data_IF_078546080995
#
_entry.id   IF_078546080995
#
_cell.length_a   1.000
_cell.length_b   1.000
_cell.length_c   1.000
_cell.angle_alpha   90.00
_cell.angle_beta   90.00
_cell.angle_gamma   90.00
#
_symmetry.space_group_name_H-M   'P 1'
#
loop_
_entity.id
_entity.type
_entity.pdbx_description
1 polymer ?
#
# COMPACT_ATOMS: atom_id res chain seq x y z
N UNK A 1 -37.26 36.53 72.14
CA UNK A 1 -37.60 36.31 70.07
C UNK A 1 -37.12 36.96 69.63
N UNK A 2 -36.15 38.59 69.46
CA UNK A 2 -36.38 39.48 68.98
C UNK A 2 -34.91 39.84 67.57
N UNK A 3 -33.98 38.89 67.75
CA UNK A 3 -33.13 38.13 66.43
C UNK A 3 -33.12 37.47 65.54
N UNK A 4 -34.25 36.76 65.26
CA UNK A 4 -34.49 35.79 64.45
C UNK A 4 -35.05 36.59 63.31
N UNK A 5 -35.67 37.77 63.05
CA UNK A 5 -36.66 37.92 61.91
C UNK A 5 -35.22 38.96 61.45
N UNK A 6 -34.52 39.89 61.68
CA UNK A 6 -33.27 40.13 60.81
C UNK A 6 -32.51 39.18 60.23
N UNK A 7 -32.53 37.86 60.57
CA UNK A 7 -31.48 36.66 60.31
C UNK A 7 -32.73 36.26 58.86
N UNK A 8 -33.27 36.50 59.13
CA UNK A 8 -34.29 35.48 57.70
C UNK A 8 -34.60 36.97 57.04
N UNK A 9 -34.62 37.72 56.93
CA UNK A 9 -34.64 39.13 55.95
C UNK A 9 -33.24 39.31 55.47
N UNK A 10 -32.12 38.77 56.49
CA UNK A 10 -31.19 38.62 55.41
C UNK A 10 -30.45 37.67 54.21
N UNK A 11 -31.27 36.39 54.68
CA UNK A 11 -31.54 34.84 53.96
C UNK A 11 -31.75 35.28 53.04
N UNK A 12 -33.22 35.88 52.53
CA UNK A 12 -33.92 36.16 51.64
C UNK A 12 -33.32 37.00 50.84
N UNK A 13 -33.04 38.18 51.12
CA UNK A 13 -32.33 39.27 50.60
C UNK A 13 -31.03 38.54 49.90
N UNK A 14 -30.43 37.73 50.53
CA UNK A 14 -29.12 37.23 49.61
C UNK A 14 -29.37 36.07 48.57
N UNK A 15 -30.40 35.21 49.01
CA UNK A 15 -31.29 34.34 48.06
C UNK A 15 -31.96 34.80 47.08
N UNK A 16 -32.45 36.12 47.15
CA UNK A 16 -32.85 36.98 45.60
C UNK A 16 -31.66 37.37 45.28
N UNK A 17 -30.57 38.21 45.87
CA UNK A 17 -29.37 38.91 45.36
C UNK A 17 -28.74 37.43 44.22
N UNK A 18 -28.55 36.21 44.62
CA UNK A 18 -28.35 35.04 44.23
C UNK A 18 -28.90 34.58 42.73
N UNK A 19 -30.46 34.86 43.33
CA UNK A 19 -31.06 33.75 41.82
C UNK A 19 -30.83 35.41 40.76
N UNK A 20 -31.14 36.53 41.22
CA UNK A 20 -31.37 37.22 40.25
C UNK A 20 -29.86 37.43 39.79
N UNK A 21 -28.60 37.80 40.12
CA UNK A 21 -27.18 37.06 40.01
C UNK A 21 -27.32 35.80 38.84
N UNK A 22 -27.91 34.70 38.86
CA UNK A 22 -27.76 33.34 38.11
C UNK A 22 -28.72 34.10 36.83
N UNK A 23 -30.15 34.33 36.99
CA UNK A 23 -30.87 35.00 35.95
C UNK A 23 -30.23 36.48 35.15
N UNK A 24 -29.47 37.03 35.47
CA UNK A 24 -28.56 38.00 34.78
C UNK A 24 -27.34 37.20 33.91
N UNK A 25 -26.68 36.61 34.89
CA UNK A 25 -25.81 36.25 34.18
C UNK A 25 -26.23 34.93 32.98
N UNK A 26 -26.76 34.11 33.41
CA UNK A 26 -27.53 32.97 32.26
C UNK A 26 -28.22 33.74 31.39
N UNK A 27 -29.46 34.67 31.56
CA UNK A 27 -29.76 35.97 29.97
C UNK A 27 -29.03 36.82 29.84
N UNK A 28 -28.15 37.06 30.23
CA UNK A 28 -27.15 37.74 29.53
C UNK A 28 -26.22 36.61 28.97
N UNK A 29 -25.77 35.54 28.66
CA UNK A 29 -24.99 34.21 27.93
C UNK A 29 -26.16 34.37 27.11
N UNK A 30 -28.10 33.67 27.31
CA UNK A 30 -28.41 33.18 26.25
C UNK A 30 -29.18 34.71 26.03
N UNK A 31 -28.72 35.89 26.09
CA UNK A 31 -29.51 36.91 25.23
C UNK A 31 -28.25 37.61 24.34
N UNK A 32 -27.05 37.01 24.47
CA UNK A 32 -25.76 37.26 23.50
C UNK A 32 -25.64 36.34 23.06
N UNK A 33 -26.76 35.10 23.14
CA UNK A 33 -26.73 33.69 22.08
C UNK A 33 -27.79 33.83 21.41
N UNK A 34 -28.26 34.40 21.33
CA UNK A 34 -30.05 35.28 20.65
C UNK A 34 -29.75 36.17 19.95
N UNK A 35 -29.29 37.21 20.29
CA UNK A 35 -28.77 38.21 19.56
C UNK A 35 -27.63 38.12 18.14
N UNK A 36 -26.61 36.98 18.73
CA UNK A 36 -25.88 37.63 17.59
C UNK A 36 -26.25 36.38 16.54
N UNK A 37 -27.44 35.81 16.71
CA UNK A 37 -27.86 35.15 15.18
C UNK A 37 -28.22 36.35 14.41
N UNK A 38 -27.96 37.16 14.05
CA UNK A 38 -27.88 38.61 13.19
C UNK A 38 -26.94 37.67 11.74
N UNK A 39 -27.09 37.89 10.81
CA UNK A 39 -26.83 37.64 9.45
C UNK A 39 -25.26 38.01 9.45
N UNK A 40 -24.53 38.64 9.87
CA UNK A 40 -23.27 38.65 10.20
C UNK A 40 -22.33 37.88 10.94
N UNK A 41 -22.95 37.30 11.81
CA UNK A 41 -22.30 36.09 12.70
C UNK A 41 -21.95 34.89 11.62
N UNK A 42 -23.14 34.90 10.92
CA UNK A 42 -23.23 33.35 10.01
C UNK A 42 -22.47 33.36 8.90
N UNK A 43 -21.93 34.54 8.47
CA UNK A 43 -21.13 35.16 7.40
C UNK A 43 -19.19 34.68 7.87
N UNK A 44 -19.32 35.34 9.23
CA UNK A 44 -17.91 35.10 9.70
C UNK A 44 -18.01 33.58 10.32
N UNK A 45 -18.47 32.93 10.57
CA UNK A 45 -18.41 31.67 10.84
C UNK A 45 -17.92 30.62 9.74
N UNK A 46 -18.66 30.77 8.80
CA UNK A 46 -18.73 30.59 7.44
C UNK A 46 -17.22 30.59 6.78
N UNK A 47 -16.61 31.68 7.28
CA UNK A 47 -15.53 32.26 6.53
C UNK A 47 -14.57 31.45 7.29
N UNK A 48 -14.66 31.47 8.68
CA UNK A 48 -13.47 31.01 9.23
C UNK A 48 -13.77 29.28 9.19
N UNK A 49 -14.44 29.12 8.85
CA UNK A 49 -15.00 27.68 8.24
C UNK A 49 -13.91 27.31 7.34
N UNK A 50 -14.37 28.29 6.25
CA UNK A 50 -13.19 27.91 4.67
C UNK A 50 -12.29 28.09 4.67
N UNK A 51 -11.34 28.82 5.45
CA UNK A 51 -10.04 29.00 6.14
C UNK A 51 -9.51 28.15 6.83
N UNK A 52 -10.25 27.54 7.72
CA UNK A 52 -10.21 26.18 8.00
C UNK A 52 -9.59 25.05 7.33
N UNK A 53 -10.55 24.62 6.87
CA UNK A 53 -10.55 23.23 5.22
C UNK A 53 -9.33 23.82 4.52
N UNK A 54 -9.03 25.13 4.05
CA UNK A 54 -8.22 25.69 3.36
C UNK A 54 -6.70 25.69 3.54
N UNK A 55 -6.50 25.96 5.09
CA UNK A 55 -5.46 25.70 5.88
C UNK A 55 -4.90 23.78 6.21
N UNK A 56 -5.89 23.46 6.71
CA UNK A 56 -5.56 21.69 6.66
C UNK A 56 -5.07 21.36 5.55
N UNK A 57 -5.35 21.78 4.23
CA UNK A 57 -5.47 20.79 2.89
C UNK A 57 -3.70 21.75 2.73
N UNK A 58 -3.83 22.86 2.96
CA UNK A 58 -2.89 23.60 2.87
C UNK A 58 -1.30 23.14 3.51
N UNK A 59 -1.54 22.70 4.40
CA UNK A 59 -0.72 22.43 5.65
C UNK A 59 -0.06 20.99 5.33
N UNK A 60 -0.93 20.14 4.53
CA UNK A 60 -1.08 18.48 4.40
C UNK A 60 0.07 18.50 2.92
N UNK A 61 -0.37 19.43 2.30
CA UNK A 61 0.40 19.52 1.00
C UNK A 61 1.72 20.37 1.16
N UNK A 62 2.02 20.87 2.03
CA UNK A 62 3.01 22.30 2.27
C UNK A 62 4.25 20.81 3.14
N UNK A 63 3.45 20.38 3.71
CA UNK A 63 4.20 18.89 4.77
C UNK A 63 4.61 18.04 4.05
N UNK A 64 3.90 17.32 2.79
CA UNK A 64 3.99 16.68 1.98
C UNK A 64 5.58 16.07 1.48
N UNK A 65 6.33 17.06 0.86
CA UNK A 65 7.41 16.81 -0.14
C UNK A 65 8.57 16.14 1.41
N UNK A 66 8.18 16.68 2.55
CA UNK A 66 9.44 16.09 3.48
C UNK A 66 8.75 14.89 4.19
N UNK A 67 7.59 14.58 4.27
CA UNK A 67 6.66 13.80 4.39
C UNK A 67 7.00 12.62 3.50
N UNK A 68 7.05 12.69 2.36
CA UNK A 68 7.53 11.49 1.45
C UNK A 68 8.22 11.31 1.57
N UNK A 69 9.39 12.01 1.72
CA UNK A 69 10.92 11.20 1.86
C UNK A 69 11.08 10.46 3.36
N UNK A 70 10.32 10.46 4.03
CA UNK A 70 10.73 9.73 5.29
C UNK A 70 9.52 8.76 5.24
N UNK A 71 8.40 8.68 4.56
CA UNK A 71 8.13 7.51 3.72
C UNK A 71 9.00 6.26 3.63
N UNK A 72 9.42 7.09 1.85
CA UNK A 72 10.35 6.11 1.33
C UNK A 72 11.25 5.12 2.23
N UNK A 73 12.05 6.76 3.12
CA UNK A 73 13.10 6.17 3.77
C UNK A 73 12.61 5.12 4.91
N UNK A 74 11.61 5.11 5.87
CA UNK A 74 11.24 4.67 6.69
C UNK A 74 11.06 3.08 5.68
N UNK A 75 9.62 2.63 4.86
CA UNK A 75 9.81 1.28 3.68
C UNK A 75 10.73 1.09 3.43
N UNK A 76 11.80 1.63 2.92
CA UNK A 76 12.87 0.81 2.39
C UNK A 76 13.98 0.40 3.12
N UNK A 77 13.76 0.92 4.47
CA UNK A 77 14.98 0.48 5.38
C UNK A 77 14.35 -0.85 6.13
N UNK A 78 12.68 -0.91 6.04
CA UNK A 78 12.17 -1.50 6.83
C UNK A 78 11.93 -3.31 6.07
N UNK A 79 10.87 -2.68 4.78
CA UNK A 79 11.13 -3.53 3.56
C UNK A 79 12.28 -4.31 2.99
N UNK A 80 12.31 -5.60 3.22
CA UNK A 80 13.27 -6.40 2.96
C UNK A 80 12.59 -7.61 2.52
N UNK A 81 12.24 -7.67 0.60
CA UNK A 81 11.75 -9.58 0.41
C UNK A 81 13.03 -10.36 0.67
N UNK A 82 13.27 -10.74 1.56
CA UNK A 82 14.58 -11.79 1.81
C UNK A 82 14.12 -13.29 1.52
N UNK A 83 14.73 -13.27 0.52
CA UNK A 83 14.86 -14.75 0.13
C UNK A 83 15.66 -14.82 1.15
N UNK A 84 15.28 -15.72 2.24
CA UNK A 84 16.52 -16.34 2.90
C UNK A 84 16.93 -17.63 2.19
N UNK A 85 18.12 -16.96 1.45
CA UNK A 85 19.25 -18.28 1.05
C UNK A 85 19.72 -18.83 2.50
N UNK A 86 18.73 -20.10 2.68
CA UNK A 86 18.89 -20.89 3.46
C UNK A 86 20.01 -21.62 3.09
N UNK A 87 21.15 -21.42 3.51
CA UNK A 87 22.56 -21.72 3.16
C UNK A 87 22.14 -22.64 2.33
N UNK A 88 23.04 -22.47 0.82
CA UNK A 88 23.17 -23.21 -0.32
C UNK A 88 23.18 -24.72 0.31
N UNK A 89 22.06 -25.53 -0.29
CA UNK A 89 21.98 -26.90 -0.45
C UNK A 89 23.62 -27.84 -1.47
N UNK A 90 24.74 -27.30 -1.25
CA UNK A 90 25.32 -27.87 -2.32
C UNK A 90 25.07 -29.07 -1.91
N UNK A 91 24.79 -30.19 -2.47
CA UNK A 91 24.76 -31.22 -2.30
C UNK A 91 25.34 -31.74 -3.38
N UNK A 92 26.87 -31.78 -3.13
CA UNK A 92 27.38 -32.59 -3.79
C UNK A 92 27.21 -34.07 -4.64
N UNK A 93 26.29 -33.95 -5.02
CA UNK A 93 25.98 -35.72 -6.05
C UNK A 93 26.95 -36.20 -6.88
N UNK A 94 28.13 -36.81 -6.99
CA UNK A 94 28.88 -37.27 -7.86
C UNK A 94 28.18 -38.32 -8.75
N UNK A 95 27.50 -37.66 -9.81
CA UNK A 95 26.76 -38.91 -11.00
C UNK A 95 28.07 -39.04 -11.52
N UNK A 96 28.39 -40.57 -11.38
CA UNK A 96 29.09 -41.18 -12.38
C UNK A 96 28.40 -42.14 -13.10
N UNK A 97 28.32 -41.84 -14.14
CA UNK A 97 27.69 -42.70 -15.00
C UNK A 97 28.15 -41.87 -17.05
N UNK A 98 28.26 -43.00 -18.00
CA UNK A 98 29.12 -43.19 -19.16
C UNK A 98 28.28 -42.16 -19.69
N UNK A 99 28.87 -41.18 -20.24
CA UNK A 99 28.80 -40.54 -21.45
C UNK A 99 28.37 -41.05 -23.05
N UNK A 100 27.38 -40.93 -23.92
CA UNK A 100 27.12 -41.66 -24.93
C UNK A 100 28.32 -41.17 -26.08
N UNK A 101 29.15 -41.89 -25.86
CA UNK A 101 30.16 -41.70 -27.01
C UNK A 101 30.47 -43.69 -27.54
N UNK A 102 31.21 -43.53 -28.27
CA UNK A 102 31.41 -44.42 -29.32
C UNK A 102 32.15 -45.95 -27.84
N UNK A 103 31.87 -47.12 -28.10
CA UNK A 103 32.14 -47.61 -26.64
C UNK A 103 33.59 -48.38 -25.95
N UNK A 104 34.52 -47.38 -26.67
CA UNK A 104 35.67 -47.60 -26.45
C UNK A 104 36.60 -46.45 -25.64
N UNK A 105 35.82 -45.19 -25.51
CA UNK A 105 36.74 -44.27 -24.63
C UNK A 105 35.40 -43.15 -23.99
N UNK A 106 35.24 -44.38 -22.49
CA UNK A 106 34.55 -44.32 -21.29
C UNK A 106 35.59 -42.80 -20.74
N UNK A 107 35.29 -41.07 -21.27
CA UNK A 107 35.82 -40.13 -20.80
C UNK A 107 34.54 -40.27 -19.29
N UNK A 108 35.02 -40.35 -17.93
CA UNK A 108 34.39 -40.02 -16.82
C UNK A 108 34.08 -38.03 -17.33
N UNK A 109 32.36 -37.88 -17.34
CA UNK A 109 32.35 -37.15 -17.31
C UNK A 109 31.49 -36.31 -15.89
N UNK A 110 32.58 -35.68 -15.02
CA UNK A 110 31.98 -35.51 -13.94
C UNK A 110 31.47 -34.06 -13.60
N UNK A 111 30.21 -33.96 -13.75
CA UNK A 111 29.20 -32.98 -13.23
C UNK A 111 29.44 -32.27 -12.68
N UNK A 112 29.82 -30.88 -12.39
CA UNK A 112 30.19 -30.04 -11.25
C UNK A 112 29.53 -28.93 -10.19
N UNK A 113 28.78 -28.79 -9.30
CA UNK A 113 27.90 -27.79 -8.77
C UNK A 113 26.67 -27.28 -8.97
N UNK A 114 25.92 -27.88 -8.12
CA UNK A 114 24.52 -27.39 -8.26
C UNK A 114 24.31 -26.42 -6.69
N UNK A 115 23.87 -24.96 -6.99
CA UNK A 115 23.32 -24.12 -6.13
C UNK A 115 21.73 -24.44 -5.82
N UNK A 116 21.20 -24.68 -4.45
CA UNK A 116 20.25 -25.31 -4.78
C UNK A 116 19.27 -23.70 -3.35
N UNK A 117 18.57 -22.96 -4.36
CA UNK A 117 17.75 -21.63 -3.56
C UNK A 117 16.72 -22.61 -2.83
N UNK A 118 16.65 -23.03 -1.30
CA UNK A 118 15.33 -23.08 -0.73
C UNK A 118 14.85 -22.03 -0.42
N UNK A 119 13.76 -21.38 -1.18
CA UNK A 119 12.64 -20.13 -1.11
C UNK A 119 11.87 -20.61 -0.15
N UNK A 120 11.89 -20.66 1.29
CA UNK A 120 10.98 -20.46 2.15
C UNK A 120 9.98 -20.41 1.82
N UNK A 121 9.09 -22.29 1.72
CA UNK A 121 7.30 -22.43 2.29
C UNK A 121 6.71 -21.72 1.05
N UNK A 122 6.88 -20.86 -0.27
CA UNK A 122 6.14 -20.33 -1.56
C UNK A 122 5.80 -21.34 -2.00
N UNK A 123 5.55 -22.39 -1.74
CA UNK A 123 5.33 -24.00 -2.68
C UNK A 123 3.97 -24.03 -1.94
N UNK A 124 3.20 -24.81 -3.01
CA UNK A 124 2.18 -25.59 -2.52
C UNK A 124 2.13 -27.30 -3.26
N UNK A 125 1.96 -28.22 -3.39
CA UNK A 125 2.21 -29.45 -3.49
C UNK A 125 0.78 -29.32 -4.15
N UNK A 126 1.32 -30.15 -5.90
CA UNK A 126 0.22 -29.69 -6.55
C UNK A 126 -0.28 -28.99 -7.59
N UNK A 127 -1.59 -28.95 -8.05
CA UNK A 127 -2.19 -27.62 -9.09
C UNK A 127 -2.97 -27.10 -7.84
N UNK A 128 -2.64 -25.78 -7.09
CA UNK A 128 -3.26 -25.31 -6.20
C UNK A 128 -3.41 -24.15 -6.97
N UNK A 129 -4.87 -23.93 -7.34
CA UNK A 129 -5.68 -22.96 -7.67
C UNK A 129 -5.77 -22.12 -6.49
N UNK A 130 -6.76 -22.38 -5.75
CA UNK A 130 -7.46 -20.98 -5.19
C UNK A 130 -6.88 -21.79 -3.76
N UNK A 131 -6.84 -22.64 -3.58
CA UNK A 131 -6.12 -23.17 -1.76
C UNK A 131 -4.47 -23.67 -1.83
N UNK A 132 -4.37 -21.86 -1.95
CA UNK A 132 -2.80 -21.52 -1.74
C UNK A 132 -3.10 -21.18 -0.16
N UNK A 133 -1.51 -22.08 0.37
CA UNK A 133 -1.65 -21.73 1.98
C UNK A 133 -0.10 -21.78 2.08
N UNK A 134 0.77 -21.36 1.41
CA UNK A 134 1.98 -20.87 1.58
C UNK A 134 2.58 -19.97 2.96
N UNK A 135 3.01 -20.51 3.79
CA UNK A 135 3.90 -19.66 4.90
C UNK A 135 4.96 -18.33 4.24
N UNK A 136 6.07 -18.85 3.39
CA UNK A 136 6.77 -17.97 3.04
C UNK A 136 5.96 -16.68 2.37
N UNK A 137 5.04 -16.83 1.35
CA UNK A 137 4.38 -15.70 1.12
C UNK A 137 3.02 -15.16 2.13
N UNK A 138 2.74 -15.75 3.21
CA UNK A 138 2.40 -14.90 3.89
C UNK A 138 3.28 -14.18 4.78
N UNK A 139 4.46 -14.72 4.82
CA UNK A 139 5.62 -13.42 5.57
C UNK A 139 5.79 -12.76 5.08
N UNK A 140 5.75 -12.92 3.84
CA UNK A 140 6.60 -11.89 2.92
C UNK A 140 5.46 -10.83 2.35
N UNK A 141 4.09 -11.17 2.59
CA UNK A 141 2.98 -10.44 2.43
C UNK A 141 2.47 -9.78 3.97
N UNK A 142 3.05 -10.01 4.76
CA UNK A 142 2.77 -9.70 6.52
C UNK A 142 4.05 -8.76 6.32
N UNK A 143 5.40 -8.97 6.12
CA UNK A 143 6.58 -7.95 5.95
C UNK A 143 6.17 -6.56 4.85
N UNK A 144 5.91 -6.65 3.89
CA UNK A 144 5.22 -5.90 2.94
C UNK A 144 4.10 -5.27 3.81
N UNK A 145 3.19 -5.59 4.22
CA UNK A 145 1.85 -5.05 4.94
C UNK A 145 2.42 -3.80 6.17
N UNK A 146 3.21 -4.53 6.84
CA UNK A 146 3.95 -4.16 8.17
C UNK A 146 4.35 -2.79 7.73
N UNK A 147 5.90 -3.14 6.56
CA UNK A 147 6.40 -2.00 5.79
C UNK A 147 5.48 -0.67 5.41
N UNK A 148 4.75 -0.89 4.65
CA UNK A 148 3.49 0.27 4.78
C UNK A 148 3.06 0.67 5.65
N UNK A 149 2.30 0.45 6.89
CA UNK A 149 1.61 0.93 8.07
C UNK A 149 2.74 1.61 8.71
N UNK A 150 4.41 1.15 8.82
CA UNK A 150 4.95 2.12 9.58
C UNK A 150 5.49 3.53 9.08
N UNK A 151 5.32 3.11 7.59
CA UNK A 151 5.76 4.40 6.81
C UNK A 151 4.82 5.30 6.62
N UNK A 152 3.35 4.48 6.70
CA UNK A 152 2.46 5.49 6.47
C UNK A 152 2.43 5.96 8.00
N UNK A 153 2.11 5.75 8.73
CA UNK A 153 3.10 5.93 9.83
C UNK A 153 3.60 7.15 10.37
N UNK A 154 4.97 6.78 9.96
CA UNK A 154 6.12 8.02 9.79
C UNK A 154 5.79 9.37 9.22
N UNK A 155 4.77 8.97 8.00
CA UNK A 155 4.46 10.11 7.15
C UNK A 155 3.51 11.38 7.97
N UNK A 156 2.30 10.42 8.41
CA UNK A 156 1.66 11.26 9.36
C UNK A 156 1.80 11.89 10.47
N UNK A 157 2.95 11.41 11.22
CA UNK A 157 3.56 12.09 12.19
C UNK A 157 4.41 13.67 12.17
N UNK A 158 5.50 13.43 10.60
CA UNK A 158 5.86 14.39 9.86
C UNK A 158 4.69 15.65 9.45
N UNK A 159 3.50 15.22 8.88
CA UNK A 159 2.55 16.00 8.50
C UNK A 159 1.95 16.43 9.32
N UNK A 160 1.54 15.97 10.23
CA UNK A 160 0.43 16.29 11.54
C UNK A 160 1.78 17.42 12.10
N UNK A 161 2.86 17.37 12.15
CA UNK A 161 3.63 18.27 12.88
C UNK A 161 3.97 19.75 12.44
N UNK A 162 3.78 19.46 11.02
CA UNK A 162 3.91 21.07 10.13
C UNK A 162 2.34 21.57 10.42
N UNK A 163 1.06 20.47 9.73
CA UNK A 163 -0.32 21.32 10.41
C UNK A 163 -0.49 21.86 11.52
N UNK A 164 0.21 21.30 12.61
CA UNK A 164 0.13 21.88 13.63
C UNK A 164 1.26 23.44 13.94
N UNK A 165 1.71 23.77 13.30
CA UNK A 165 2.92 24.86 13.03
C UNK A 165 2.05 25.91 12.09
N UNK A 166 1.24 25.41 11.34
CA UNK A 166 0.54 26.14 10.23
C UNK A 166 -0.38 26.88 10.84
N UNK A 167 -1.19 26.30 11.83
CA UNK A 167 -2.62 25.91 12.40
C UNK A 167 -2.00 27.02 13.41
N UNK A 168 -1.14 26.62 14.27
CA UNK A 168 -0.59 28.06 14.96
C UNK A 168 -0.31 29.39 14.78
N UNK A 169 -0.07 29.44 13.57
CA UNK A 169 0.72 30.92 12.87
C UNK A 169 -0.48 31.37 12.48
N UNK A 170 -1.37 30.61 12.21
CA UNK A 170 -2.82 31.33 11.66
C UNK A 170 -3.71 32.07 12.70
N UNK A 171 -3.41 30.91 14.25
CA UNK A 171 -4.32 31.37 14.96
C UNK A 171 -3.89 32.56 15.60
N UNK A 172 -2.69 33.03 15.39
CA UNK A 172 -1.67 34.09 16.13
C UNK A 172 -1.67 35.19 15.04
N UNK A 173 -2.28 35.04 13.78
CA UNK A 173 -2.31 35.67 12.96
C UNK A 173 -4.16 36.55 13.07
N UNK A 174 -5.22 35.38 13.51
CA UNK A 174 -6.49 35.70 13.98
C UNK A 174 -6.59 36.80 15.24
N UNK A 175 -5.56 36.34 15.98
CA UNK A 175 -5.40 37.17 17.05
C UNK A 175 -5.29 38.78 16.95
N UNK A 176 -4.47 39.29 16.38
CA UNK A 176 -4.32 40.18 15.47
C UNK A 176 -5.75 40.88 15.02
N UNK A 177 -6.36 39.93 14.50
CA UNK A 177 -8.04 40.39 14.18
C UNK A 177 -9.62 40.78 15.16
N UNK A 178 -8.70 40.36 16.99
CA UNK A 178 -9.67 40.26 18.04
C UNK A 178 -10.23 38.89 17.93
N UNK A 179 -9.90 37.64 17.23
CA UNK A 179 -10.23 36.47 18.02
C UNK A 179 -9.25 35.25 19.00
N UNK A 180 -9.86 34.60 20.20
CA UNK A 180 -9.27 34.08 20.62
C UNK A 180 -9.71 32.62 20.35
N UNK A 181 -8.71 32.01 20.05
CA UNK A 181 -8.31 30.42 19.62
C UNK A 181 -7.79 29.77 20.26
N UNK A 182 -8.35 28.38 20.84
CA UNK A 182 -7.35 27.56 21.60
C UNK A 182 -7.63 26.45 20.91
N UNK A 183 -6.35 25.62 20.33
CA UNK A 183 -6.32 24.76 19.59
C UNK A 183 -6.24 23.50 20.64
N UNK A 184 -8.00 22.84 20.70
CA UNK A 184 -8.12 21.65 21.60
C UNK A 184 -7.19 19.94 21.48
N UNK A 185 -7.15 20.27 20.31
CA UNK A 185 -6.60 18.70 19.60
C UNK A 185 -5.74 19.39 18.19
N UNK A 186 -5.10 18.33 17.55
CA UNK A 186 -4.98 17.88 15.96
C UNK A 186 -4.34 16.50 16.57
N UNK A 187 -4.94 15.75 15.64
CA UNK A 187 -4.58 14.22 15.14
C UNK A 187 -4.75 13.34 13.97
N UNK A 188 -5.66 12.40 13.85
CA UNK A 188 -5.55 12.10 12.59
C UNK A 188 -4.99 10.72 12.62
N UNK A 189 -4.62 10.24 10.97
CA UNK A 189 -3.80 9.06 10.86
C UNK A 189 -3.40 8.95 9.74
N UNK A 190 -2.23 8.15 9.29
CA UNK A 190 -2.64 7.76 7.71
C UNK A 190 -2.31 6.38 7.65
N UNK A 191 -3.24 5.49 6.79
CA UNK A 191 -3.67 4.25 7.13
C UNK A 191 -3.40 3.62 5.71
N UNK A 192 -2.55 2.07 5.15
CA UNK A 192 -2.82 1.44 3.92
C UNK A 192 -3.19 -0.15 4.08
N UNK A 193 -4.55 -0.15 4.33
CA UNK A 193 -5.04 -1.54 3.78
C UNK A 193 -4.81 -2.25 2.73
N UNK A 194 -4.51 -3.48 2.57
CA UNK A 194 -3.81 -4.36 1.51
C UNK A 194 -5.22 -5.51 1.59
N UNK A 195 -5.77 -5.80 0.70
CA UNK A 195 -6.64 -6.97 0.90
C UNK A 195 -6.77 -7.76 -0.48
N UNK A 196 -6.75 -9.22 -0.38
CA UNK A 196 -6.97 -10.31 -1.05
C UNK A 196 -8.54 -10.72 -1.60
N UNK A 197 -8.90 -10.85 -2.67
CA UNK A 197 -10.35 -10.97 -2.87
C UNK A 197 -10.58 -12.54 -3.91
N UNK A 198 -9.28 -13.63 -3.73
CA UNK A 198 -9.33 -14.75 -4.75
C UNK A 198 -9.15 -14.33 -6.10
N UNK A 199 -9.73 -13.09 -6.59
CA UNK A 199 -9.09 -13.16 -7.94
C UNK A 199 -8.48 -11.65 -8.26
N UNK A 200 -8.48 -10.79 -7.07
CA UNK A 200 -7.73 -9.58 -7.66
C UNK A 200 -7.35 -9.48 -5.86
N UNK A 201 -6.29 -8.55 -6.07
CA UNK A 201 -5.53 -7.59 -4.93
C UNK A 201 -6.54 -6.18 -4.85
N UNK A 202 -7.06 -5.43 -4.06
CA UNK A 202 -7.03 -4.24 -3.58
C UNK A 202 -6.51 -3.58 -2.26
N UNK A 203 -5.57 -1.96 -2.64
CA UNK A 203 -5.06 -1.69 -1.45
C UNK A 203 -5.88 -0.12 -1.15
N UNK A 204 -6.14 0.13 -0.52
CA UNK A 204 -6.82 1.34 0.24
C UNK A 204 -5.75 2.26 1.08
N UNK A 205 -5.44 3.22 0.80
CA UNK A 205 -4.63 4.43 1.45
C UNK A 205 -5.73 6.09 1.50
N UNK A 206 -5.53 5.75 2.96
CA UNK A 206 -6.29 6.56 3.67
C UNK A 206 -5.14 7.78 4.44
N UNK A 207 -5.01 9.08 4.02
CA UNK A 207 -4.65 10.12 5.13
C UNK A 207 -5.82 11.10 5.42
N UNK A 208 -5.73 10.70 6.78
CA UNK A 208 -6.91 12.25 7.36
C UNK A 208 -5.88 13.08 8.69
N UNK A 209 -6.49 14.11 8.80
CA UNK A 209 -6.37 15.27 9.28
C UNK A 209 -7.45 15.81 10.47
N UNK A 210 -7.63 15.68 11.35
CA UNK A 210 -8.23 16.40 11.95
C UNK A 210 -8.48 17.59 12.81
N UNK A 211 -8.83 18.59 13.46
CA UNK A 211 -8.55 19.68 14.18
C UNK A 211 -9.70 19.80 14.64
N UNK A 212 -9.34 20.36 15.96
CA UNK A 212 -10.59 20.81 17.34
C UNK A 212 -10.25 22.27 17.89
N UNK A 213 -11.21 23.27 17.58
CA UNK A 213 -10.85 24.64 17.95
C UNK A 213 -11.79 24.79 18.53
N UNK A 214 -11.46 25.62 19.57
CA UNK A 214 -12.64 26.26 20.67
C UNK A 214 -12.43 28.09 20.01
N UNK A 215 -13.02 28.91 19.28
CA UNK A 215 -12.78 29.69 19.01
C UNK A 215 -13.99 30.67 19.68
N UNK A 216 -13.25 31.94 19.63
CA UNK A 216 -13.65 33.36 20.42
C UNK A 216 -14.03 34.43 20.15
N UNK A 217 -15.03 34.82 19.35
CA UNK A 217 -15.08 36.13 18.46
C UNK A 217 -15.63 37.34 19.44
N UNK A 218 -15.41 38.23 19.67
CA UNK A 218 -16.06 39.56 20.28
C UNK A 218 -17.26 39.71 19.60
N UNK A 219 -17.64 39.92 17.83
CA UNK A 219 -18.79 39.72 17.45
C UNK A 219 -20.04 38.39 17.12
N UNK A 220 -19.33 37.40 16.81
CA UNK A 220 -20.08 36.44 16.53
C UNK A 220 -19.69 35.35 17.52
N UNK A 221 -19.57 35.46 19.24
CA UNK A 221 -19.50 34.84 20.19
C UNK A 221 -18.95 33.83 20.22
N UNK A 222 -18.84 32.44 21.05
CA UNK A 222 -18.45 31.09 21.07
C UNK A 222 -18.80 30.12 20.20
N UNK A 223 -17.93 29.81 19.60
CA UNK A 223 -17.93 28.47 18.71
C UNK A 223 -17.25 27.11 18.93
N UNK A 224 -17.56 26.06 19.06
CA UNK A 224 -16.62 24.93 18.97
C UNK A 224 -16.47 24.11 17.31
N UNK A 225 -14.95 24.27 16.97
CA UNK A 225 -15.03 23.68 15.30
C UNK A 225 -14.62 22.55 15.48
N UNK A 226 -14.90 21.55 14.58
CA UNK A 226 -14.48 19.81 14.36
C UNK A 226 -14.47 19.76 13.14
N UNK A 227 -12.80 20.21 12.76
CA UNK A 227 -13.12 19.71 10.64
C UNK A 227 -11.82 19.06 10.81
N UNK A 228 -11.87 17.96 9.85
CA UNK A 228 -11.54 17.51 8.91
C UNK A 228 -10.83 17.28 7.32
N UNK A 229 -9.75 17.00 6.68
CA UNK A 229 -9.39 17.05 5.75
C UNK A 229 -8.90 15.34 5.86
N UNK A 230 -9.50 14.56 4.67
CA UNK A 230 -9.08 12.89 4.13
C UNK A 230 -8.92 13.10 2.91
N UNK A 231 -7.75 12.30 2.39
CA UNK A 231 -6.75 12.46 1.39
C UNK A 231 -7.30 11.03 0.99
N UNK A 232 -7.29 10.09 0.05
CA UNK A 232 -7.31 8.68 -0.48
C UNK A 232 -7.53 8.24 -1.51
N UNK A 233 -6.73 7.21 -1.71
CA UNK A 233 -7.14 6.44 -2.92
C UNK A 233 -7.63 5.07 -2.69
N UNK A 234 -8.08 4.15 -3.44
CA UNK A 234 -7.96 2.66 -3.59
C UNK A 234 -7.77 2.05 -5.12
N UNK A 235 -6.37 1.39 -5.13
CA UNK A 235 -6.05 0.48 -5.90
C UNK A 235 -6.56 -0.85 -5.90
N UNK A 236 -6.65 -1.11 -7.36
CA UNK A 236 -7.34 -2.96 -7.90
C UNK A 236 -6.41 -3.43 -8.80
N UNK A 237 -6.11 -4.38 -8.28
CA UNK A 237 -5.05 -5.38 -9.58
C UNK A 237 -5.56 -6.75 -9.54
N UNK A 238 -5.76 -6.72 -11.10
CA UNK A 238 -6.67 -8.28 -11.47
C UNK A 238 -5.58 -9.18 -11.65
N UNK A 239 -4.90 -8.55 -12.90
CA UNK A 239 -4.20 -9.50 -13.86
C UNK A 239 -3.06 -8.68 -14.76
N UNK A 240 -1.68 -9.54 -14.74
CA UNK A 240 -0.59 -8.96 -15.83
C UNK A 240 -1.10 -9.26 -17.18
N UNK A 241 -0.52 -8.94 -18.30
CA UNK A 241 -0.59 -9.91 -19.68
C UNK A 241 1.32 -9.32 -19.66
N UNK A 242 1.83 -10.62 -20.53
CA UNK A 242 2.82 -10.41 -21.07
C UNK A 242 2.84 -10.81 -22.50
N UNK A 243 3.99 -10.18 -22.71
CA UNK A 243 4.05 -9.71 -24.50
C UNK A 243 5.75 -9.77 -24.77
N UNK A 244 6.06 -9.94 -26.35
CA UNK A 244 7.71 -9.44 -26.86
C UNK A 244 8.10 -8.24 -26.04
N UNK A 245 7.47 -7.21 -26.15
CA UNK A 245 8.03 -5.95 -26.09
C UNK A 245 7.69 -5.84 -24.00
N UNK A 246 7.41 -6.79 -23.30
CA UNK A 246 7.37 -6.57 -22.00
C UNK A 246 6.17 -7.32 -21.33
N UNK A 247 6.29 -6.90 -20.11
CA UNK A 247 5.21 -7.18 -18.67
C UNK A 247 4.19 -5.82 -19.33
N UNK A 248 2.89 -5.96 -18.95
CA UNK A 248 1.78 -4.89 -18.66
C UNK A 248 1.09 -5.51 -17.65
N UNK A 249 0.86 -4.00 -16.74
CA UNK A 249 0.30 -3.94 -15.32
C UNK A 249 -1.08 -3.29 -15.59
N UNK A 250 -2.04 -3.30 -15.78
CA UNK A 250 -3.65 -2.50 -15.64
C UNK A 250 -3.55 -2.49 -14.05
N UNK A 251 -3.47 -0.99 -13.43
CA UNK A 251 -4.25 -0.72 -12.27
C UNK A 251 -5.17 0.06 -12.37
N UNK A 252 -5.94 0.06 -11.13
CA UNK A 252 -7.40 0.64 -11.57
C UNK A 252 -7.30 1.51 -10.35
N UNK A 253 -7.63 2.78 -10.59
CA UNK A 253 -7.54 3.42 -9.14
C UNK A 253 -9.09 4.49 -9.19
N UNK A 254 -9.43 4.75 -7.39
CA UNK A 254 -10.18 5.35 -7.69
C UNK A 254 -9.93 6.23 -6.43
N UNK A 255 -9.25 7.76 -6.41
CA UNK A 255 -9.01 8.87 -5.77
C UNK A 255 -10.33 10.24 -5.46
N UNK A 256 -9.70 10.54 -3.80
CA UNK A 256 -10.81 11.09 -3.56
C UNK A 256 -10.04 12.02 -2.41
N UNK A 257 -10.69 12.79 -2.31
CA UNK A 257 -10.97 14.30 -1.25
C UNK A 257 -12.14 14.60 -0.51
N UNK A 258 -11.50 14.37 1.05
CA UNK A 258 -13.43 14.98 1.76
C UNK A 258 -12.86 15.66 2.51
N UNK A 259 -13.70 16.35 2.35
CA UNK A 259 -13.80 17.84 3.54
C UNK A 259 -14.92 17.74 4.06
N UNK A 260 -15.09 17.29 5.75
CA UNK A 260 -15.67 17.46 6.58
C UNK A 260 -17.19 16.75 5.97
N UNK A 261 -17.09 15.52 5.34
CA UNK A 261 -17.87 14.71 4.95
C UNK A 261 -18.30 15.24 3.01
N UNK A 262 -17.89 15.87 2.48
CA UNK A 262 -17.96 16.72 1.37
C UNK A 262 -17.27 15.88 0.68
N UNK A 263 -17.21 14.47 0.18
CA UNK A 263 -16.17 13.53 -1.27
C UNK A 263 -16.79 14.16 -2.10
N UNK A 264 -15.48 15.27 -3.00
CA UNK A 264 -14.47 14.91 -4.55
C UNK A 264 -13.82 13.63 -4.98
N UNK A 265 -14.13 13.46 -6.17
CA UNK A 265 -13.67 12.63 -6.58
C UNK A 265 -12.74 13.00 -7.69
N UNK A 266 -11.38 12.38 -7.49
CA UNK A 266 -10.33 13.02 -7.38
C UNK A 266 -9.51 12.28 -9.13
N UNK A 267 -9.80 13.05 -10.76
CA UNK A 267 -8.30 12.11 -11.66
C UNK A 267 -7.19 12.36 -11.76
N UNK A 268 -6.74 11.48 -11.35
CA UNK A 268 -5.17 11.17 -11.05
C UNK A 268 -4.61 11.72 -12.16
N UNK A 269 -3.43 12.18 -12.13
CA UNK A 269 -2.16 12.54 -13.20
C UNK A 269 -1.46 11.81 -13.27
N UNK A 270 -1.27 11.15 -14.69
CA UNK A 270 -0.38 9.66 -14.99
C UNK A 270 0.38 10.42 -14.71
N UNK A 271 1.32 11.72 -15.75
CA UNK A 271 2.98 11.86 -15.05
C UNK A 271 3.43 12.27 -13.74
N UNK A 272 2.33 12.40 -13.26
CA UNK A 272 2.84 12.24 -11.31
C UNK A 272 2.43 11.21 -10.87
N UNK A 273 2.11 10.18 -11.38
CA UNK A 273 1.63 8.84 -10.70
C UNK A 273 3.41 7.81 -11.65
N UNK A 274 3.05 7.03 -10.35
CA UNK A 274 4.57 5.91 -10.25
C UNK A 274 4.16 4.35 -9.83
N UNK A 275 4.91 3.91 -10.17
CA UNK A 275 4.56 2.36 -9.17
C UNK A 275 5.97 1.83 -9.28
N UNK A 276 6.75 1.41 -8.09
CA UNK A 276 8.33 1.00 -8.03
C UNK A 276 7.94 -0.42 -7.70
N UNK A 277 8.32 -1.40 -8.23
CA UNK A 277 8.21 -2.64 -7.67
C UNK A 277 9.31 -2.98 -7.30
N UNK A 278 9.24 -4.26 -6.06
CA UNK A 278 10.21 -4.70 -5.78
C UNK A 278 9.97 -6.07 -5.20
N UNK A 279 10.58 -6.98 -6.07
CA UNK A 279 10.78 -8.43 -5.61
C UNK A 279 12.30 -8.86 -5.85
N UNK A 280 12.60 -10.11 -4.91
CA UNK A 280 13.71 -10.72 -5.57
C UNK A 280 13.77 -11.44 -6.71
N UNK A 281 12.64 -11.99 -7.50
CA UNK A 281 12.36 -12.35 -8.50
C UNK A 281 12.19 -11.57 -9.77
N UNK A 282 12.54 -10.29 -9.77
CA UNK A 282 12.43 -9.35 -10.35
C UNK A 282 14.28 -9.03 -10.86
N UNK A 283 15.00 -9.95 -10.11
CA UNK A 283 16.56 -10.21 -10.32
C UNK A 283 17.14 -11.19 -10.95
N UNK A 284 15.68 -11.93 -10.81
CA UNK A 284 16.33 -13.46 -11.81
C UNK A 284 16.02 -13.41 -13.13
N UNK A 285 15.04 -12.39 -13.51
CA UNK A 285 14.31 -11.77 -14.91
C UNK A 285 14.71 -11.16 -15.86
N UNK A 286 15.80 -11.78 -15.95
CA UNK A 286 17.41 -11.28 -17.04
C UNK A 286 16.70 -10.30 -17.91
N UNK A 287 15.84 -11.04 -18.64
CA UNK A 287 15.19 -10.32 -19.68
C UNK A 287 14.64 -9.21 -19.25
N UNK A 288 14.21 -8.48 -17.98
CA UNK A 288 13.68 -7.23 -17.81
C UNK A 288 14.56 -6.49 -17.05
N UNK A 289 14.15 -5.76 -17.77
CA UNK A 289 14.90 -3.93 -17.62
C UNK A 289 14.94 -3.69 -15.73
N UNK A 290 15.76 -4.33 -14.78
CA UNK A 290 15.31 -3.93 -13.60
C UNK A 290 16.90 -3.83 -12.88
N UNK A 291 16.71 -2.64 -11.54
CA UNK A 291 17.89 -2.48 -11.00
C UNK A 291 17.93 -2.80 -9.81
N UNK A 292 18.69 -5.02 -9.60
CA UNK A 292 18.75 -5.11 -9.06
C UNK A 292 17.47 -6.31 -8.33
N UNK A 293 16.29 -6.09 -8.87
CA UNK A 293 15.16 -6.32 -8.63
C UNK A 293 14.18 -5.31 -8.58
N UNK A 294 14.39 -3.92 -8.64
CA UNK A 294 13.32 -2.99 -8.03
C UNK A 294 13.32 -2.04 -9.53
N UNK A 295 12.31 -1.39 -9.39
CA UNK A 295 12.47 -0.79 -10.70
C UNK A 295 10.85 0.32 -10.58
N UNK A 296 11.43 1.24 -10.98
CA UNK A 296 9.97 2.64 -10.98
C UNK A 296 9.79 2.96 -12.12
N UNK A 297 8.53 2.81 -12.73
CA UNK A 297 8.02 2.97 -13.69
C UNK A 297 6.77 3.96 -13.95
N UNK A 298 6.34 4.56 -14.72
CA UNK A 298 5.16 5.76 -15.21
C UNK A 298 3.93 4.67 -16.06
N UNK A 299 3.08 5.19 -15.80
CA UNK A 299 1.63 4.50 -16.83
C UNK A 299 2.48 4.95 -18.20
N UNK A 300 1.84 4.52 -19.32
CA UNK A 300 2.36 4.07 -20.88
C UNK A 300 0.73 4.81 -21.36
N UNK A 301 -0.48 4.60 -20.85
CA UNK A 301 -1.37 4.76 -20.89
C UNK A 301 -2.19 4.88 -19.22
N UNK A 302 -3.13 5.91 -19.65
CA UNK A 302 -4.07 6.17 -19.01
C UNK A 302 -5.29 6.42 -19.36
N UNK A 303 -6.43 5.71 -19.06
CA UNK A 303 -8.13 5.87 -19.03
C UNK A 303 -9.08 5.95 -17.93
N UNK A 304 -9.70 7.41 -18.19
CA UNK A 304 -11.07 7.55 -17.57
C UNK A 304 -12.27 7.29 -17.46
N UNK A 305 -12.54 6.29 -16.52
CA UNK A 305 -14.12 5.98 -16.44
C UNK A 305 -14.75 6.75 -15.74
N UNK A 306 -16.20 6.91 -16.41
CA UNK A 306 -17.49 8.21 -15.93
C UNK A 306 -17.58 8.07 -14.15
N UNK A 307 -17.02 6.83 -13.54
CA UNK A 307 -17.76 6.40 -12.37
C UNK A 307 -16.77 7.02 -11.36
N UNK A 308 -15.92 7.82 -11.46
CA UNK A 308 -14.51 8.07 -10.91
C UNK A 308 -12.66 7.08 -10.60
N UNK A 309 -13.63 5.90 -11.30
CA UNK A 309 -12.16 5.08 -11.78
C UNK A 309 -11.10 5.95 -12.83
N UNK A 310 -9.87 5.50 -12.65
CA UNK A 310 -8.95 5.64 -13.56
C UNK A 310 -8.46 4.21 -13.68
N UNK A 311 -8.08 3.84 -14.89
CA UNK A 311 -6.98 2.70 -15.29
C UNK A 311 -5.86 2.71 -16.07
N UNK A 312 -4.83 2.75 -15.01
CA UNK A 312 -3.48 3.31 -15.46
C UNK A 312 -2.49 1.85 -16.01
N UNK A 313 -1.98 1.87 -16.91
CA UNK A 313 -1.20 0.73 -17.87
C UNK A 313 0.27 0.80 -17.23
N UNK A 314 0.73 0.15 -16.72
CA UNK A 314 2.72 0.39 -16.48
C UNK A 314 3.04 -0.75 -17.07
N UNK A 315 4.26 -0.44 -17.77
CA UNK A 315 4.93 -1.80 -18.59
C UNK A 315 6.49 -1.38 -18.03
N UNK A 316 6.77 -2.84 -18.05
CA UNK A 316 8.28 -3.21 -17.65
C UNK A 316 8.63 -3.63 -18.87
N UNK A 317 9.78 -2.73 -19.51
CA UNK A 317 10.12 -3.61 -20.83
C UNK A 317 10.81 -4.66 -20.90
N UNK A 318 11.16 -4.96 -21.82
CA UNK A 318 11.91 -6.62 -22.12
C UNK A 318 13.41 -6.15 -22.74
N UNK A 319 14.09 -6.70 -22.38
CA UNK A 319 15.69 -6.58 -23.24
C UNK A 319 16.22 -7.45 -24.15
N UNK A 320 14.71 -8.45 -24.68
CA UNK A 320 14.70 -9.24 -25.99
C UNK A 320 13.62 -9.32 -25.73
N UNK A 321 13.43 -9.04 -27.10
CA UNK A 321 11.87 -9.25 -27.85
C UNK A 321 11.21 -10.37 -28.36
N UNK A 322 12.25 -11.82 -27.90
CA UNK A 322 11.54 -12.90 -28.47
C UNK A 322 11.05 -13.58 -26.92
N UNK A 323 9.53 -13.49 -26.99
CA UNK A 323 9.25 -14.28 -26.19
C UNK A 323 9.61 -15.77 -25.71
N UNK A 324 10.09 -16.70 -26.75
CA UNK A 324 10.72 -18.10 -26.60
C UNK A 324 12.03 -18.11 -25.86
N UNK A 325 12.83 -16.77 -25.71
CA UNK A 325 13.61 -16.63 -24.96
C UNK A 325 13.72 -16.15 -23.74
N UNK A 326 12.56 -15.18 -23.25
CA UNK A 326 12.03 -14.62 -22.22
C UNK A 326 11.42 -16.13 -21.19
N UNK A 327 10.84 -16.93 -22.24
CA UNK A 327 10.41 -18.23 -21.50
C UNK A 327 11.28 -19.15 -21.16
N UNK A 328 12.76 -19.53 -21.52
CA UNK A 328 13.91 -20.11 -21.61
C UNK A 328 14.25 -19.33 -20.11
N UNK A 329 14.48 -17.94 -20.42
CA UNK A 329 14.61 -17.44 -18.99
C UNK A 329 14.07 -17.69 -17.58
N UNK A 330 13.09 -17.68 -17.47
CA UNK A 330 11.56 -17.83 -16.46
C UNK A 330 12.07 -19.15 -16.12
N UNK A 331 11.93 -20.34 -17.19
CA UNK A 331 12.10 -21.59 -17.20
C UNK A 331 13.35 -21.87 -16.31
N UNK A 332 14.86 -21.10 -16.95
CA UNK A 332 16.11 -21.50 -16.53
C UNK A 332 16.18 -21.00 -14.65
N UNK A 333 15.93 -19.77 -14.96
CA UNK A 333 16.43 -18.85 -13.71
C UNK A 333 15.01 -18.72 -12.11
N UNK A 334 13.28 -19.54 -12.90
CA UNK A 334 12.93 -19.13 -12.01
C UNK A 334 12.41 -20.81 -11.38
N UNK A 335 11.82 -21.46 -12.55
CA UNK A 335 11.43 -22.92 -12.41
C UNK A 335 12.55 -24.00 -12.25
N UNK A 336 13.86 -24.31 -12.83
CA UNK A 336 14.54 -25.01 -12.96
C UNK A 336 15.75 -24.76 -11.67
N UNK A 337 15.46 -23.47 -10.88
CA UNK A 337 15.91 -23.12 -10.03
C UNK A 337 15.34 -24.40 -8.90
N UNK A 338 14.33 -24.45 -8.98
CA UNK A 338 13.43 -25.70 -7.72
C UNK A 338 14.02 -27.20 -8.30
N UNK A 339 15.24 -27.52 -7.08
CA UNK A 339 15.81 -28.81 -6.78
C UNK A 339 16.09 -29.81 -7.92
N UNK A 340 15.23 -30.43 -8.81
CA UNK A 340 14.92 -31.50 -9.32
C UNK A 340 15.50 -31.59 -11.05
N UNK A 341 15.46 -30.46 -11.82
CA UNK A 341 15.85 -30.12 -13.06
C UNK A 341 17.27 -29.65 -13.51
N UNK A 342 18.35 -30.20 -14.04
CA UNK A 342 18.90 -29.81 -14.67
C UNK A 342 19.03 -30.39 -16.45
N UNK A 343 19.17 -29.33 -17.31
CA UNK A 343 19.28 -29.51 -18.42
C UNK A 343 20.25 -29.84 -19.45
N UNK A 344 21.58 -29.88 -18.66
CA UNK A 344 23.05 -29.95 -18.70
C UNK A 344 23.68 -31.58 -18.82
N UNK A 345 23.10 -32.30 -18.27
CA UNK A 345 23.07 -33.85 -18.20
C UNK A 345 21.57 -34.80 -18.83
N UNK A 346 22.02 -35.59 -20.55
CA UNK A 346 21.62 -36.39 -20.40
C UNK A 346 20.77 -37.78 -19.25
N UNK A 347 19.62 -38.16 -19.40
CA UNK A 347 19.27 -38.58 -18.10
C UNK A 347 20.26 -40.18 -17.86
N UNK A 348 20.01 -40.36 -16.84
CA UNK A 348 20.42 -41.97 -16.62
C UNK A 348 19.60 -42.71 -16.71
N UNK A 349 19.48 -43.66 -17.96
CA UNK A 349 19.00 -44.71 -18.26
C UNK A 349 18.73 -45.76 -17.12
N UNK A 350 19.12 -45.81 -15.90
CA UNK A 350 18.99 -46.77 -15.76
C UNK A 350 18.80 -46.58 -13.65
N UNK A 351 17.84 -45.88 -13.68
CA UNK A 351 17.55 -45.97 -11.51
C UNK A 351 15.90 -46.71 -11.93
N UNK A 352 16.27 -47.43 -11.37
CA UNK A 352 14.85 -48.24 -10.91
C UNK A 352 13.75 -47.51 -10.23
N UNK A 353 12.96 -46.60 -10.47
CA UNK A 353 11.59 -46.29 -10.36
C UNK A 353 11.81 -45.21 -9.56
N UNK A 354 12.51 -43.83 -10.23
CA UNK A 354 11.75 -42.16 -9.62
C UNK A 354 10.43 -41.95 -9.78
N UNK A 355 9.30 -42.50 -10.62
CA UNK A 355 8.21 -42.23 -10.87
C UNK A 355 7.22 -42.14 -9.75
N UNK A 356 7.41 -42.29 -8.66
CA UNK A 356 6.54 -41.81 -7.35
C UNK A 356 7.07 -41.13 -6.89
N UNK A 357 7.87 -39.73 -7.42
CA UNK A 357 8.82 -38.90 -6.60
C UNK A 357 8.38 -37.30 -7.57
N UNK A 358 8.00 -37.48 -8.54
CA UNK A 358 7.65 -35.96 -9.50
C UNK A 358 6.85 -35.65 -9.13
N UNK A 359 7.07 -34.29 -8.53
CA UNK A 359 6.01 -33.66 -7.61
C UNK A 359 5.54 -32.36 -8.79
N UNK A 360 4.12 -32.31 -8.81
CA UNK A 360 3.52 -31.43 -8.81
C UNK A 360 3.37 -29.87 -8.12
N UNK A 361 4.03 -28.65 -8.34
CA UNK A 361 4.04 -27.77 -7.98
C UNK A 361 3.45 -26.50 -8.20
N UNK A 362 2.35 -25.91 -7.28
CA UNK A 362 2.14 -24.08 -7.88
C UNK A 362 3.67 -23.47 -6.64
N UNK A 363 4.02 -22.28 -7.09
CA UNK A 363 4.93 -21.44 -6.66
C UNK A 363 4.08 -20.55 -6.50
N UNK A 364 4.02 -19.43 -5.91
CA UNK A 364 3.84 -17.86 -6.11
C UNK A 364 4.81 -16.92 -5.55
N UNK A 365 5.21 -15.75 -6.00
CA UNK A 365 5.98 -14.76 -5.62
C UNK A 365 5.39 -13.63 -5.56
N UNK A 366 5.30 -12.64 -4.28
CA UNK A 366 4.75 -11.41 -4.39
C UNK A 366 6.22 -10.15 -5.29
N UNK A 367 5.19 -9.65 -5.58
CA UNK A 367 5.91 -8.45 -6.66
C UNK A 367 5.13 -7.16 -5.73
N UNK A 368 5.90 -6.67 -4.65
CA UNK A 368 5.51 -5.90 -3.88
C UNK A 368 5.59 -4.35 -4.48
N UNK A 369 4.30 -3.96 -4.78
CA UNK A 369 4.23 -2.68 -5.58
C UNK A 369 4.07 -1.42 -4.61
N UNK A 370 4.73 -0.60 -4.87
CA UNK A 370 4.44 0.97 -4.56
C UNK A 370 3.84 2.10 -5.33
N UNK A 371 2.81 1.62 -5.42
CA UNK A 371 1.96 3.32 -5.76
C UNK A 371 1.85 4.84 -5.26
N UNK A 372 2.64 5.73 -6.19
CA UNK A 372 2.54 7.14 -5.56
C UNK A 372 1.89 7.58 -6.64
N UNK A 373 1.16 8.47 -6.08
CA UNK A 373 0.69 9.54 -7.20
C UNK A 373 0.47 10.76 -5.93
N UNK A 374 0.26 12.28 -6.73
CA UNK A 374 0.07 13.47 -6.63
C UNK A 374 -1.55 13.99 -6.18
N UNK A 375 -2.30 14.11 -5.34
CA UNK A 375 -3.65 14.37 -5.38
C UNK A 375 -3.67 15.85 -4.58
N UNK A 376 -4.24 16.78 -5.44
CA UNK A 376 -4.30 17.87 -4.24
C UNK A 376 -2.70 18.93 -3.64
N UNK A 377 -1.92 18.28 -4.19
CA UNK A 377 -0.72 18.97 -3.79
C UNK A 377 0.09 17.60 -3.04
N UNK A 378 -0.69 16.60 -2.83
CA UNK A 378 -0.35 15.49 -1.55
C UNK A 378 -0.02 14.58 -2.44
N UNK A 379 1.80 13.89 -2.34
CA UNK A 379 1.77 12.83 -2.51
C UNK A 379 1.85 12.04 -1.57
N UNK A 380 0.70 10.58 -1.85
CA UNK A 380 0.47 9.89 -0.98
C UNK A 380 1.28 8.41 -2.35
N UNK A 381 1.13 7.93 -0.87
CA UNK A 381 1.59 6.09 -1.81
C UNK A 381 0.21 5.47 -1.12
N UNK A 382 0.07 3.82 -1.75
CA UNK A 382 -0.81 3.08 -1.30
C UNK A 382 0.06 1.55 -2.23
N UNK A 383 -0.54 0.62 -1.50
CA UNK A 383 0.15 -0.85 -1.48
C UNK A 383 -0.48 -1.26 -3.52
N UNK A 384 0.24 -1.99 -3.82
CA UNK A 384 -0.55 -2.74 -5.34
C UNK A 384 0.65 -4.03 -4.98
N UNK A 385 -0.43 -4.98 -4.61
CA UNK A 385 0.25 -6.65 -4.01
C UNK A 385 0.02 -7.53 -5.59
N UNK A 386 1.06 -7.51 -6.48
CA UNK A 386 0.91 -8.14 -7.58
C UNK A 386 1.58 -9.67 -7.26
N UNK A 387 1.14 -10.36 -7.82
CA UNK A 387 1.58 -12.29 -7.91
C UNK A 387 2.25 -12.36 -8.98
N UNK A 388 3.48 -12.50 -9.19
CA UNK A 388 3.81 -13.96 -10.26
C UNK A 388 4.03 -15.66 -9.49
N UNK A 389 3.15 -15.97 -10.40
CA UNK A 389 2.53 -17.69 -10.07
C UNK A 389 3.21 -18.16 -11.13
N UNK A 390 3.63 -19.27 -10.88
CA UNK A 390 3.56 -20.82 -11.75
C UNK A 390 2.95 -22.07 -11.74
N UNK A 391 3.15 -22.87 -12.09
CA UNK A 391 2.75 -24.19 -11.91
C UNK A 391 3.88 -25.56 -12.80
N UNK A 392 4.30 -25.80 -12.36
CA UNK A 392 5.10 -27.06 -12.36
C UNK A 392 4.78 -28.66 -12.43
N UNK A 393 4.47 -29.51 -13.96
CA UNK A 393 4.23 -30.35 -13.47
C UNK A 393 5.20 -31.18 -14.32
N UNK A 394 5.48 -32.70 -13.88
CA UNK A 394 6.78 -33.78 -14.20
C UNK A 394 5.79 -34.90 -14.82
N UNK A 395 6.11 -35.09 -15.81
CA UNK A 395 5.84 -36.47 -16.46
C UNK A 395 6.37 -37.57 -16.20
N UNK A 396 5.97 -38.66 -16.76
CA UNK A 396 7.17 -40.01 -16.99
C UNK A 396 7.82 -40.14 -18.09
N UNK A 397 9.12 -40.19 -18.05
CA UNK A 397 9.89 -40.38 -19.01
C UNK A 397 9.90 -39.54 -20.28
N UNK A 398 9.11 -38.17 -20.45
CA UNK A 398 9.63 -36.88 -21.17
C UNK A 398 9.62 -35.45 -19.88
N UNK A 399 10.14 -34.60 -20.84
CA UNK A 399 10.40 -33.26 -19.98
C UNK A 399 9.48 -32.56 -19.37
N UNK A 400 9.61 -31.86 -18.88
CA UNK A 400 8.34 -30.70 -18.30
C UNK A 400 7.42 -30.32 -19.39
N UNK A 401 6.49 -30.47 -19.19
CA UNK A 401 5.27 -30.47 -20.20
C UNK A 401 4.62 -29.47 -20.36
N UNK A 402 5.03 -28.80 -19.45
CA UNK A 402 4.13 -27.13 -19.55
C UNK A 402 4.60 -26.26 -18.69
N UNK A 403 5.18 -25.34 -18.37
CA UNK A 403 4.47 -24.09 -17.12
C UNK A 403 3.82 -22.89 -17.24
N UNK A 404 2.76 -22.86 -17.18
CA UNK A 404 2.12 -21.61 -17.20
C UNK A 404 2.70 -21.04 -15.79
N UNK A 405 3.04 -19.77 -16.23
CA UNK A 405 3.08 -18.66 -15.40
C UNK A 405 1.95 -17.45 -16.05
N UNK A 406 1.99 -16.78 -14.76
CA UNK A 406 1.38 -15.60 -14.71
C UNK A 406 1.25 -14.30 -13.94
N UNK A 407 0.51 -13.29 -13.80
CA UNK A 407 0.75 -12.27 -12.96
C UNK A 407 -0.67 -12.10 -12.94
N UNK A 408 -0.54 -12.16 -11.15
CA UNK A 408 -2.29 -11.93 -10.99
C UNK A 408 -2.18 -11.16 -9.91
N UNK A 409 -3.39 -10.72 -9.20
CA UNK A 409 -3.39 -9.51 -7.89
C UNK A 409 -3.37 -10.68 -6.65
N UNK A 410 -4.53 -11.82 -6.87
CA UNK A 410 -4.43 -12.72 -5.61
C UNK A 410 -3.41 -13.85 -6.23
N UNK A 411 -2.83 -14.60 -5.19
CA UNK A 411 -1.92 -15.58 -5.08
C UNK A 411 -2.91 -16.96 -5.14
N UNK A 412 -4.66 -16.75 -4.72
CA UNK A 412 -5.61 -17.56 -5.07
C UNK A 412 -6.20 -17.79 -6.01
N UNK A 413 -5.74 -16.59 -7.11
CA UNK A 413 -5.76 -16.79 -8.50
C UNK A 413 -6.22 -18.16 -9.47
N UNK A 414 -7.03 -18.48 -9.72
CA UNK A 414 -7.07 -19.92 -10.44
C UNK A 414 -6.46 -19.54 -11.92
N UNK A 415 -5.70 -20.30 -12.10
CA UNK A 415 -4.56 -20.56 -13.79
C UNK A 415 -6.26 -20.74 -14.66
N UNK A 416 -5.49 -20.12 -15.89
CA UNK A 416 -6.61 -19.97 -16.94
C UNK A 416 -6.63 -21.49 -17.52
N UNK A 417 -8.22 -21.62 -18.13
CA UNK A 417 -8.54 -22.79 -18.28
C UNK A 417 -7.45 -23.81 -19.54
N UNK A 418 -7.18 -23.29 -20.40
CA UNK A 418 -6.01 -23.10 -21.47
C UNK A 418 -4.76 -23.74 -21.02
N UNK A 419 -4.52 -23.94 -19.74
CA UNK A 419 -3.15 -24.34 -19.49
C UNK A 419 -3.52 -25.83 -18.31
N UNK A 420 -4.70 -25.99 -18.18
CA UNK A 420 -5.49 -27.08 -17.61
C UNK A 420 -5.49 -28.74 -18.51
N UNK A 421 -5.25 -28.34 -19.60
CA UNK A 421 -5.74 -29.58 -20.77
C UNK A 421 -4.30 -30.62 -20.56
#
# INVERSE_FOLDING_TARGET
>A
MKAQLPIIIALVLVASLTVTTIIYTTSTITYTSLTVLETGSSGEWTYITDQLDSILLSALSAASQNASKGFESTYWNLYSDVVKEYGSWTRTCTIVDGCPGPSTDRRKCTATLWTLYNYDDFRCIGKCDSNYTSPGFNWSMSNYTFSLQQAAYSYFFRAARIAEITLNNWRDMMASYGYVIYTSSIGGFYRIEVASYGNFSESKATLRLNATLDIYSATAGYRRMIRYVEIGYSTRFYTGSWSDDGIYLPVYINAYVDLNGIKAHYIVNPSETYLTLYSVMLKRLSFLNTTQGNITIRPIVSYYYGNGTTLLIFKINSTDSNMWNQEAVVWREVVLSHRDYDDTFAPPYTITDPSSKLQRVTVAFLWAGLLTTRIEGVNLYNGVKIVFKHYANTAYGDWLDSVPFNIYGDERAVFPPEYVS
#
